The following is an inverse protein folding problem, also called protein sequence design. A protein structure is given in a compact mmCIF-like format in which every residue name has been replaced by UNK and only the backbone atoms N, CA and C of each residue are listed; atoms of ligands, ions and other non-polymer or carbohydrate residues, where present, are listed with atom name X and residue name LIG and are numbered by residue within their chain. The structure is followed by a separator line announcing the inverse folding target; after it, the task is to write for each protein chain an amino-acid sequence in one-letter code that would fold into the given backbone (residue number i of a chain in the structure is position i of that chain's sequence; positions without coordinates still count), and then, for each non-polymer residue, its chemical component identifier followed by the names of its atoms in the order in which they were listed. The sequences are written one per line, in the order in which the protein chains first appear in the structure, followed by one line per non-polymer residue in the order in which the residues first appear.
data_IF_886278191060
#
_entry.id   IF_886278191060
#
_cell.length_a   1.000
_cell.length_b   1.000
_cell.length_c   1.000
_cell.angle_alpha   90.00
_cell.angle_beta   90.00
_cell.angle_gamma   90.00
#
_symmetry.space_group_name_H-M   'P 1'
#
loop_
_entity.id
_entity.type
_entity.pdbx_description
1 polymer ?
#
# COMPACT_ATOMS: atom_id res chain seq x y z
N UNK A 1 0.17 -28.77 -3.80
CA UNK A 1 1.04 -27.48 -3.34
C UNK A 1 1.23 -26.61 -4.19
N UNK A 2 1.89 -25.25 -4.14
CA UNK A 2 1.93 -23.89 -4.67
C UNK A 2 3.44 -23.88 -4.96
N UNK A 3 4.06 -24.07 -6.68
CA UNK A 3 5.56 -23.83 -6.75
C UNK A 3 5.94 -22.90 -6.14
N UNK A 4 7.56 -23.27 -5.26
CA UNK A 4 8.54 -22.03 -4.52
C UNK A 4 8.65 -20.71 -5.86
N UNK A 5 8.50 -21.07 -7.05
CA UNK A 5 9.12 -19.90 -7.74
C UNK A 5 7.86 -19.03 -8.12
N UNK A 6 6.75 -19.53 -8.06
CA UNK A 6 4.86 -18.62 -7.89
C UNK A 6 5.38 -17.85 -6.16
N UNK A 7 5.77 -18.51 -5.30
CA UNK A 7 5.82 -17.91 -3.93
C UNK A 7 7.03 -16.51 -4.32
N UNK A 8 8.32 -16.96 -4.58
CA UNK A 8 9.10 -16.28 -4.50
C UNK A 8 9.13 -15.17 -5.39
N UNK A 9 8.41 -15.01 -6.28
CA UNK A 9 7.69 -14.06 -7.15
C UNK A 9 7.25 -12.89 -6.34
N UNK A 10 5.74 -13.67 -6.21
CA UNK A 10 5.20 -12.31 -5.53
C UNK A 10 5.22 -11.91 -3.70
N UNK A 11 6.74 -12.77 -3.37
CA UNK A 11 7.62 -11.94 -2.38
C UNK A 11 8.44 -10.93 -2.74
N UNK A 12 8.87 -11.24 -3.78
CA UNK A 12 9.83 -10.45 -4.73
C UNK A 12 9.22 -9.05 -4.50
N UNK A 13 8.40 -9.35 -5.63
CA UNK A 13 7.06 -7.60 -5.68
C UNK A 13 6.85 -6.97 -4.33
N UNK A 14 6.13 -7.93 -3.29
CA UNK A 14 6.07 -6.99 -2.14
C UNK A 14 7.56 -5.95 -1.62
N UNK A 15 8.34 -7.24 -1.53
CA UNK A 15 10.08 -6.13 -0.67
C UNK A 15 10.22 -5.47 -1.53
N UNK A 16 10.35 -5.15 -3.10
CA UNK A 16 10.39 -4.09 -3.81
C UNK A 16 9.45 -3.26 -3.54
N UNK A 17 8.68 -3.23 -3.18
CA UNK A 17 7.35 -2.25 -3.13
C UNK A 17 7.63 -1.62 -1.58
N UNK A 18 8.31 -2.19 -0.56
CA UNK A 18 8.77 -1.44 0.42
C UNK A 18 10.43 -0.84 0.44
N UNK A 19 11.20 -1.35 -0.72
CA UNK A 19 12.44 -0.83 -0.38
C UNK A 19 12.37 0.65 -1.41
N UNK A 20 11.50 0.53 -2.75
CA UNK A 20 11.35 1.86 -3.82
C UNK A 20 10.56 2.68 -3.80
N UNK A 21 9.35 1.99 -2.62
CA UNK A 21 7.87 3.30 -3.13
C UNK A 21 7.74 4.46 -2.87
N UNK A 22 7.14 5.39 -3.01
CA UNK A 22 6.68 6.84 -2.87
C UNK A 22 7.16 6.95 -1.36
N UNK A 23 7.21 6.01 -0.06
CA UNK A 23 7.74 6.56 1.22
C UNK A 23 9.17 5.73 1.61
N UNK A 24 9.35 5.89 0.83
CA UNK A 24 11.26 5.04 0.77
C UNK A 24 12.21 6.40 1.06
N UNK A 25 12.28 6.69 2.72
CA UNK A 25 12.67 8.06 2.77
C UNK A 25 13.59 7.85 3.97
N UNK A 26 14.58 8.21 4.22
CA UNK A 26 15.52 8.50 5.06
C UNK A 26 15.14 9.50 5.80
N UNK A 27 14.47 9.37 7.19
CA UNK A 27 14.79 10.95 8.38
C UNK A 27 15.82 11.04 8.66
N UNK A 28 15.49 12.21 8.84
CA UNK A 28 16.88 12.97 9.90
C UNK A 28 17.15 12.61 10.94
N UNK A 29 18.61 12.59 11.60
CA UNK A 29 18.62 12.16 13.19
C UNK A 29 17.83 12.99 14.51
N UNK A 30 17.77 13.75 14.15
CA UNK A 30 16.48 14.78 14.85
C UNK A 30 15.33 14.45 15.13
N UNK A 31 14.55 12.98 14.28
CA UNK A 31 13.04 12.59 14.59
C UNK A 31 13.19 11.35 15.59
N UNK A 32 13.21 11.56 16.37
CA UNK A 32 12.69 10.48 18.16
C UNK A 32 11.71 9.42 17.86
N UNK A 33 10.67 10.15 17.39
CA UNK A 33 9.66 9.27 17.07
C UNK A 33 8.67 9.60 16.44
N UNK A 34 7.42 9.18 15.41
CA UNK A 34 6.05 9.31 14.98
C UNK A 34 4.91 8.50 15.56
N UNK A 35 3.98 9.15 15.84
CA UNK A 35 2.88 8.31 16.43
C UNK A 35 1.64 8.97 15.60
N UNK A 36 0.65 7.56 14.83
CA UNK A 36 -0.10 8.24 14.28
C UNK A 36 -1.34 7.45 14.84
N UNK A 37 -2.55 8.79 15.34
CA UNK A 37 -3.76 8.69 15.41
C UNK A 37 -4.88 8.28 14.14
N UNK A 38 -5.98 7.70 14.55
CA UNK A 38 -7.03 8.06 13.31
C UNK A 38 -7.75 6.92 13.65
N UNK A 39 -8.89 7.06 12.75
CA UNK A 39 -10.17 6.10 13.58
C UNK A 39 -9.84 4.63 12.73
N UNK A 40 -10.68 3.20 13.13
CA UNK A 40 -10.81 2.22 11.81
C UNK A 40 -11.47 2.04 10.43
N UNK A 41 -12.74 2.85 10.76
CA UNK A 41 -13.00 2.77 9.54
C UNK A 41 -12.91 4.10 8.62
N UNK A 42 -12.81 3.73 7.28
CA UNK A 42 -13.00 5.01 6.57
C UNK A 42 -13.54 6.19 6.11
N UNK A 43 -14.69 5.96 6.86
CA UNK A 43 -15.93 7.45 6.96
C UNK A 43 -15.23 8.61 7.37
N UNK A 44 -15.88 9.56 6.98
CA UNK A 44 -15.57 11.22 7.54
C UNK A 44 -14.13 11.77 7.26
N UNK A 45 -13.25 11.21 6.36
CA UNK A 45 -12.19 11.80 6.04
C UNK A 45 -11.04 11.11 6.54
N UNK A 46 -10.97 9.50 6.84
CA UNK A 46 -9.73 9.15 7.54
C UNK A 46 -9.19 7.61 6.71
N UNK A 47 -9.60 7.89 5.32
CA UNK A 47 -8.92 6.60 3.79
C UNK A 47 -7.49 7.25 3.92
N UNK A 48 -6.94 8.28 3.91
CA UNK A 48 -5.43 8.98 3.81
C UNK A 48 -4.78 8.35 4.53
N UNK A 49 -4.85 8.84 6.24
CA UNK A 49 -4.61 8.05 7.29
C UNK A 49 -4.09 6.58 7.41
N UNK A 50 -5.45 5.82 6.57
CA UNK A 50 -5.46 4.58 6.50
C UNK A 50 -3.80 3.63 5.40
N UNK A 51 -4.16 4.28 4.21
CA UNK A 51 -3.61 4.23 3.30
C UNK A 51 -2.17 4.75 3.44
N UNK A 52 -2.11 5.68 4.26
CA UNK A 52 -0.49 6.08 4.48
C UNK A 52 -0.19 5.20 5.16
N UNK A 53 -0.63 4.40 6.46
CA UNK A 53 -0.02 3.43 7.58
C UNK A 53 0.20 2.44 6.69
N UNK A 54 -0.50 1.99 5.80
CA UNK A 54 -0.46 0.80 5.15
C UNK A 54 1.30 0.60 3.63
N UNK A 55 0.74 1.27 3.18
CA UNK A 55 1.94 2.07 2.18
C UNK A 55 3.06 2.64 2.83
N UNK A 56 2.92 3.47 3.04
CA UNK A 56 3.86 4.38 3.29
C UNK A 56 4.97 4.60 4.45
N UNK A 57 4.08 3.94 5.72
CA UNK A 57 4.77 4.22 6.89
C UNK A 57 5.77 2.69 7.29
N UNK A 58 5.28 1.68 6.36
CA UNK A 58 5.94 0.38 5.93
C UNK A 58 6.93 0.98 5.59
N UNK A 59 7.52 1.73 4.37
CA UNK A 59 8.38 1.83 3.52
C UNK A 59 9.54 2.87 4.18
N UNK A 60 9.18 3.76 4.96
CA UNK A 60 9.77 4.81 6.30
C UNK A 60 10.48 3.83 6.97
N UNK A 61 9.53 2.84 7.57
CA UNK A 61 10.17 1.83 8.53
C UNK A 61 11.28 0.87 8.53
N UNK A 62 11.50 0.52 7.15
CA UNK A 62 12.24 -0.43 6.80
C UNK A 62 13.45 0.34 6.29
N UNK A 63 13.61 1.74 6.40
CA UNK A 63 14.82 2.55 6.26
C UNK A 63 15.33 2.66 7.31
N UNK A 64 14.52 3.25 8.27
CA UNK A 64 14.44 3.86 9.52
C UNK A 64 14.48 3.18 10.72
N UNK A 65 15.07 1.62 10.41
CA UNK A 65 14.60 0.56 12.19
C UNK A 65 14.53 1.41 13.14
N UNK A 66 15.64 2.39 13.77
CA UNK A 66 15.79 2.86 15.16
C UNK A 66 14.47 3.54 15.40
N UNK A 67 14.00 4.55 14.68
CA UNK A 67 12.81 4.88 14.67
C UNK A 67 11.34 4.14 15.30
N UNK A 68 10.96 4.47 16.82
CA UNK A 68 9.80 4.20 17.10
C UNK A 68 8.55 4.98 16.25
N UNK A 69 8.05 4.25 15.52
CA UNK A 69 6.61 3.95 14.81
C UNK A 69 5.02 3.59 15.61
N UNK A 70 4.48 4.20 16.01
CA UNK A 70 3.15 3.52 16.64
C UNK A 70 1.87 4.26 16.08
N UNK A 71 0.74 3.17 16.10
CA UNK A 71 -0.16 3.46 15.48
C UNK A 71 -1.41 3.21 16.77
N UNK A 72 -2.02 4.36 16.99
CA UNK A 72 -3.28 4.26 17.87
C UNK A 72 -4.82 4.26 16.87
N UNK A 73 -5.49 3.04 17.03
CA UNK A 73 -6.65 3.30 16.59
C UNK A 73 -7.85 3.93 16.91
N UNK A 74 -8.32 5.01 17.16
CA UNK A 74 -9.29 5.34 17.84
C UNK A 74 -10.94 4.55 17.86
N UNK A 75 -11.59 4.48 18.39
CA UNK A 75 -12.86 3.93 18.58
C UNK A 75 -13.28 5.29 18.31
N UNK A 76 -13.42 6.40 18.47
CA UNK A 76 -14.43 7.54 18.00
C UNK A 76 -14.34 8.16 16.45
N UNK A 77 -15.47 7.49 15.51
CA UNK A 77 -15.28 7.79 14.13
C UNK A 77 -14.85 9.21 13.71
N UNK A 78 -15.27 9.54 14.17
CA UNK A 78 -15.16 11.88 14.09
C UNK A 78 -14.13 12.65 15.00
N UNK A 79 -13.20 11.38 15.57
CA UNK A 79 -12.13 11.69 16.16
C UNK A 79 -11.08 12.51 15.08
N UNK A 80 -9.99 12.87 15.64
CA UNK A 80 -9.19 13.47 14.86
C UNK A 80 -7.93 12.39 14.47
N UNK A 81 -7.57 13.14 13.18
CA UNK A 81 -7.24 12.14 12.07
C UNK A 81 -5.75 12.87 12.62
N UNK A 82 -4.39 12.33 13.33
CA UNK A 82 -3.53 13.35 13.38
C UNK A 82 -2.02 12.42 13.52
N UNK A 83 -1.03 13.01 13.16
CA UNK A 83 0.41 12.32 13.26
C UNK A 83 1.07 13.21 13.88
N UNK A 84 1.74 12.89 14.95
CA UNK A 84 2.97 13.83 15.81
C UNK A 84 3.96 13.06 15.40
N UNK A 85 5.08 14.37 14.91
CA UNK A 85 6.21 13.89 14.73
C UNK A 85 7.12 14.20 16.09
N UNK A 86 7.91 13.09 16.68
CA UNK A 86 8.34 14.22 17.88
C UNK A 86 10.00 13.97 17.50
N UNK A 87 10.66 15.70 17.61
CA UNK A 87 12.01 15.85 17.54
C UNK A 87 12.90 15.73 18.78
N UNK A 88 14.29 15.58 18.35
CA UNK A 88 15.08 15.65 19.61
C UNK A 88 15.36 17.37 19.98
N UNK A 89 15.07 17.66 21.50
CA UNK A 89 15.52 18.80 21.47
C UNK A 89 16.59 19.01 21.09
N UNK A 90 17.05 20.93 19.96
CA UNK A 90 18.08 21.36 19.89
C UNK A 90 18.64 21.28 20.98
N UNK A 91 20.14 22.12 20.71
CA UNK A 91 20.94 22.34 21.71
C UNK A 91 20.44 23.49 22.26
N UNK A 92 20.38 23.78 23.19
CA UNK A 92 19.30 24.84 24.03
C UNK A 92 18.18 24.69 24.50
N UNK A 93 17.14 23.94 23.82
CA UNK A 93 15.83 23.65 24.85
C UNK A 93 15.98 22.28 25.51
N UNK A 94 15.08 22.69 26.34
CA UNK A 94 15.23 21.40 27.69
C UNK A 94 13.61 20.49 27.66
N UNK A 95 13.21 20.39 26.14
CA UNK A 95 11.72 19.61 25.94
C UNK A 95 12.14 19.24 24.96
N UNK A 96 11.44 18.27 24.33
CA UNK A 96 11.59 17.26 22.83
C UNK A 96 10.45 18.16 22.72
N UNK A 97 10.75 18.28 21.01
CA UNK A 97 9.33 19.14 20.31
C UNK A 97 8.43 18.58 19.39
N UNK A 98 7.12 18.59 19.76
CA UNK A 98 6.28 17.48 19.21
C UNK A 98 5.32 18.42 17.89
N UNK A 99 5.54 18.22 16.51
CA UNK A 99 4.82 18.69 15.47
C UNK A 99 3.28 17.85 15.02
N UNK A 100 2.35 18.63 15.34
CA UNK A 100 1.28 18.05 14.64
C UNK A 100 1.13 17.69 13.27
N UNK A 101 0.47 16.97 12.39
CA UNK A 101 0.53 17.33 11.21
C UNK A 101 -1.38 16.62 11.37
N UNK A 102 -2.54 17.41 10.78
CA UNK A 102 -3.38 16.84 10.43
C UNK A 102 -3.80 15.93 9.13
N UNK A 103 -4.65 14.99 9.37
CA UNK A 103 -4.61 13.93 7.64
C UNK A 103 -6.06 14.03 7.47
N UNK A 104 -6.94 14.49 8.08
CA UNK A 104 -8.39 14.40 7.42
C UNK A 104 -8.94 14.87 6.50
N UNK A 105 -9.21 14.08 6.04
CA UNK A 105 -9.43 14.29 4.53
C UNK A 105 -8.64 14.43 3.11
N UNK A 106 -7.34 14.01 3.89
CA UNK A 106 -6.26 14.49 2.88
C UNK A 106 -5.48 12.99 2.16
N UNK A 107 -5.36 12.96 1.28
CA UNK A 107 -4.52 11.79 0.33
C UNK A 107 -3.63 11.24 0.90
N UNK A 108 -2.54 10.15 0.76
CA UNK A 108 -1.35 9.32 1.20
C UNK A 108 -0.56 10.32 0.74
N UNK A 109 -0.59 10.73 -0.56
CA UNK A 109 0.63 11.83 -1.24
C UNK A 109 0.68 13.17 -1.04
N UNK A 110 -0.66 13.73 -0.38
CA UNK A 110 -0.41 14.74 0.49
C UNK A 110 0.22 15.17 1.88
N UNK A 111 -0.01 13.55 2.42
CA UNK A 111 0.48 13.63 4.24
C UNK A 111 1.73 13.19 3.58
N UNK A 112 2.40 12.31 2.59
CA UNK A 112 3.24 12.18 2.74
C UNK A 112 4.33 13.87 2.19
N UNK A 113 3.99 14.10 1.38
CA UNK A 113 4.78 15.85 1.18
C UNK A 113 4.74 16.44 2.45
N UNK A 114 3.63 16.70 3.38
CA UNK A 114 3.38 17.59 4.37
C UNK A 114 4.87 16.93 5.25
N UNK A 115 4.68 15.62 5.52
CA UNK A 115 5.86 14.65 6.31
C UNK A 115 7.47 14.97 5.75
N UNK A 116 7.67 15.03 4.47
CA UNK A 116 8.66 15.18 3.85
C UNK A 116 9.47 16.90 3.96
N UNK A 117 7.98 17.56 3.81
CA UNK A 117 8.40 18.87 3.79
C UNK A 117 8.62 19.63 5.21
N UNK A 118 8.26 19.10 6.40
CA UNK A 118 8.11 19.28 7.91
C UNK A 118 9.80 18.61 8.27
N UNK A 119 9.71 17.11 7.69
CA UNK A 119 11.23 16.42 8.36
C UNK A 119 12.57 17.04 7.65
N UNK A 120 12.16 17.80 6.01
CA UNK A 120 13.30 17.72 5.18
C UNK A 120 13.97 16.25 4.96
N UNK A 121 13.17 15.69 4.80
CA UNK A 121 13.87 13.88 4.84
C UNK A 121 13.91 13.62 3.63
N UNK A 122 14.61 12.61 2.90
CA UNK A 122 15.86 12.45 1.74
C UNK A 122 14.92 11.15 1.25
N UNK A 123 14.44 11.15 -0.58
CA UNK A 123 14.11 10.16 -1.21
C UNK A 123 15.24 9.21 -1.83
N UNK A 124 14.57 7.84 -1.39
CA UNK A 124 15.90 7.09 -1.56
C UNK A 124 15.77 6.65 -3.19
N UNK A 125 16.40 7.34 -3.94
CA UNK A 125 16.65 6.79 -5.27
C UNK A 125 16.96 5.32 -5.90
N UNK A 126 16.43 4.37 -6.55
CA UNK A 126 16.54 2.66 -7.35
C UNK A 126 18.10 2.63 -8.22
N UNK A 127 18.96 1.49 -7.15
CA UNK A 127 19.84 1.36 -7.63
C UNK A 127 19.71 0.39 -8.78
N UNK A 128 21.22 0.11 -9.78
CA UNK A 128 21.08 -0.34 -11.23
C UNK A 128 20.17 -1.69 -11.09
N UNK A 129 20.38 -2.33 -9.79
CA UNK A 129 20.02 -3.64 -9.86
C UNK A 129 18.11 -3.70 -9.71
N UNK A 130 18.02 -2.83 -8.82
CA UNK A 130 16.73 -2.87 -8.38
C UNK A 130 15.65 -2.27 -9.62
N UNK A 131 16.59 -1.36 -10.50
CA UNK A 131 15.85 -1.11 -12.12
C UNK A 131 15.33 -2.43 -12.68
N UNK A 132 16.64 -3.23 -12.82
CA UNK A 132 16.57 -4.35 -13.41
C UNK A 132 15.50 -5.85 -12.89
N UNK A 133 15.54 -5.69 -11.48
CA UNK A 133 14.45 -6.46 -11.45
C UNK A 133 12.82 -5.82 -11.18
N UNK A 134 12.75 -4.41 -11.28
CA UNK A 134 11.10 -3.59 -11.55
C UNK A 134 11.26 -4.15 -13.21
N UNK A 135 12.33 -4.18 -13.97
CA UNK A 135 11.40 -4.76 -15.40
C UNK A 135 11.75 -5.80 -15.54
N UNK A 136 12.07 -6.74 -14.75
CA UNK A 136 11.82 -8.61 -14.70
C UNK A 136 10.31 -8.26 -14.62
N UNK A 137 9.97 -7.79 -13.35
CA UNK A 137 8.70 -8.16 -12.70
C UNK A 137 7.63 -7.54 -13.99
N UNK A 138 7.73 -6.24 -14.42
CA UNK A 138 7.00 -5.34 -15.40
C UNK A 138 6.52 -6.68 -16.71
N UNK A 139 7.66 -6.52 -17.15
CA UNK A 139 7.92 -8.05 -18.22
C UNK A 139 6.98 -9.53 -17.92
N UNK A 140 7.00 -9.66 -16.82
CA UNK A 140 5.99 -10.45 -15.94
C UNK A 140 4.55 -10.34 -15.91
N UNK A 141 4.53 -9.14 -15.68
CA UNK A 141 2.90 -8.65 -15.43
C UNK A 141 2.04 -8.65 -16.69
N UNK A 142 2.73 -7.98 -17.66
CA UNK A 142 2.42 -7.66 -19.24
C UNK A 142 2.19 -9.28 -19.59
N UNK A 143 3.25 -10.30 -19.55
CA UNK A 143 2.84 -11.26 -19.78
C UNK A 143 1.62 -11.77 -19.23
N UNK A 144 1.36 -11.97 -17.56
CA UNK A 144 0.46 -12.49 -16.68
C UNK A 144 -0.95 -11.69 -17.60
N UNK A 145 -0.77 -10.30 -18.09
CA UNK A 145 -2.39 -9.70 -17.86
C UNK A 145 -2.88 -10.67 -19.42
N UNK A 146 -1.59 -10.38 -20.42
CA UNK A 146 -2.43 -10.93 -21.84
C UNK A 146 -2.78 -12.32 -21.79
N UNK A 147 -2.52 -13.35 -20.84
CA UNK A 147 -2.50 -14.53 -20.47
C UNK A 147 -3.89 -14.72 -19.56
N UNK A 148 -4.47 -13.95 -18.79
CA UNK A 148 -5.07 -13.59 -18.39
C UNK A 148 -6.48 -13.35 -18.81
N UNK A 149 -6.11 -12.36 -20.25
CA UNK A 149 -7.45 -11.92 -20.93
C UNK A 149 -7.92 -13.22 -21.73
N UNK A 150 -6.76 -13.99 -22.45
CA UNK A 150 -7.41 -15.29 -23.47
C UNK A 150 -7.56 -16.25 -22.27
N UNK A 151 -7.46 -16.30 -20.94
CA UNK A 151 -8.01 -17.60 -20.07
C UNK A 151 -9.47 -16.71 -19.89
N UNK A 152 -9.30 -15.51 -19.54
CA UNK A 152 -10.92 -14.84 -19.84
C UNK A 152 -12.23 -15.06 -20.70
N UNK A 153 -11.47 -15.06 -21.84
CA UNK A 153 -12.30 -15.09 -22.97
C UNK A 153 -13.02 -16.32 -23.36
N UNK A 154 -12.28 -17.95 -23.04
CA UNK A 154 -12.03 -18.87 -23.17
C UNK A 154 -12.86 -19.44 -22.37
N UNK A 155 -13.50 -18.89 -21.04
CA UNK A 155 -14.08 -19.31 -20.08
C UNK A 155 -15.50 -18.30 -20.32
N UNK A 156 -15.33 -17.15 -21.04
CA UNK A 156 -16.68 -16.59 -21.20
C UNK A 156 -17.47 -17.69 -22.64
N UNK A 157 -16.25 -18.38 -23.41
CA UNK A 157 -17.01 -18.90 -24.52
C UNK A 157 -17.78 -20.38 -24.02
N UNK A 158 -17.17 -21.20 -23.48
CA UNK A 158 -17.77 -22.34 -22.18
C UNK A 158 -18.49 -21.83 -22.02
N UNK A 159 -18.52 -20.85 -21.03
CA UNK A 159 -19.65 -20.62 -20.39
C UNK A 159 -21.03 -20.59 -21.58
N UNK A 160 -21.21 -19.68 -22.47
CA UNK A 160 -21.92 -19.30 -23.25
C UNK A 160 -22.00 -21.29 -23.59
N UNK A 161 -21.25 -21.90 -23.97
CA UNK A 161 -21.81 -22.86 -24.79
C UNK A 161 -22.75 -23.68 -24.29
N UNK A 162 -22.10 -23.81 -22.75
CA UNK A 162 -22.82 -24.32 -21.42
C UNK A 162 -24.67 -24.09 -21.64
N UNK A 163 -24.41 -22.76 -21.34
CA UNK A 163 -26.15 -21.97 -21.26
C UNK A 163 -26.74 -22.20 -22.48
N UNK A 164 -26.17 -22.43 -23.71
CA UNK A 164 -27.11 -22.90 -24.53
C UNK A 164 -27.31 -23.76 -24.51
N UNK A 165 -26.66 -25.12 -24.50
CA UNK A 165 -27.04 -26.93 -24.29
C UNK A 165 -28.10 -26.75 -22.99
N UNK A 166 -27.78 -26.03 -21.64
CA UNK A 166 -28.88 -26.05 -21.08
C UNK A 166 -30.30 -25.66 -21.13
N UNK A 167 -30.10 -24.60 -22.25
CA UNK A 167 -31.26 -24.10 -22.66
C UNK A 167 -32.10 -25.29 -23.64
N UNK A 168 -31.11 -25.87 -24.36
CA UNK A 168 -31.84 -26.68 -25.59
C UNK A 168 -32.41 -27.98 -24.51
N UNK A 169 -31.48 -28.56 -23.64
CA UNK A 169 -31.90 -29.72 -23.04
C UNK A 169 -33.61 -29.36 -22.16
N UNK A 170 -33.36 -28.14 -21.27
CA UNK A 170 -34.53 -27.45 -20.82
C UNK A 170 -36.00 -27.57 -21.46
N UNK A 171 -35.74 -27.38 -23.04
CA UNK A 171 -36.62 -27.12 -23.94
C UNK A 171 -37.23 -28.20 -24.56
N UNK A 172 -36.54 -29.53 -24.95
CA UNK A 172 -36.67 -30.43 -24.61
C UNK A 172 -36.92 -31.51 -23.55
N UNK A 173 -36.81 -31.03 -22.44
CA UNK A 173 -37.61 -31.88 -21.16
C UNK A 173 -39.09 -31.32 -20.80
N UNK A 174 -39.41 -30.02 -21.38
CA UNK A 174 -40.50 -29.08 -21.35
C UNK A 174 -41.58 -29.73 -22.48
N UNK A 175 -41.16 -30.44 -23.77
CA UNK A 175 -42.01 -30.72 -24.71
C UNK A 175 -41.93 -32.03 -24.62
N UNK A 176 -40.93 -32.86 -23.76
CA UNK A 176 -41.70 -34.48 -23.22
C UNK A 176 -42.61 -34.69 -22.57
N UNK A 177 -42.61 -33.48 -21.66
CA UNK A 177 -43.97 -33.71 -20.87
C UNK A 177 -45.24 -33.30 -21.19
#
# INVERSE_FOLDING_TARGET
MVSILKRMRKLQTRLLAIRLGSGAIVLPKDVKRIHLSFAPRMNGGHMGARKFWRHELVRMKYHNPSVPMSVERSESQDGPAVMSVHFAAKEGEASDRIESINMKSYTNSEILDALINLTKATAIEPTAEDRETLAKLQEQQVASERDSERALELRAKQKREQQILEQARGDVASQAA
#
